data_IF_600039237405
#
_entry.id   IF_600039237405
#
_cell.length_a   1.000
_cell.length_b   1.000
_cell.length_c   1.000
_cell.angle_alpha   90.00
_cell.angle_beta   90.00
_cell.angle_gamma   90.00
#
_symmetry.space_group_name_H-M   'P 1'
#
loop_
_entity.id
_entity.type
_entity.pdbx_description
1 polymer ?
#
# COMPACT_ATOMS: atom_id res chain seq x y z
N UNK A 1 -29.69 -7.68 8.76
CA UNK A 1 -28.75 -7.67 7.66
C UNK A 1 -28.28 -8.35 7.15
N UNK A 2 -28.21 -8.94 5.84
CA UNK A 2 -27.80 -9.96 5.45
C UNK A 2 -26.83 -9.50 3.85
N UNK A 3 -25.36 -9.99 3.43
CA UNK A 3 -25.36 -9.68 2.14
C UNK A 3 -26.20 -10.28 0.98
N UNK A 4 -26.15 -9.47 -0.06
CA UNK A 4 -27.55 -9.89 -1.26
C UNK A 4 -26.56 -9.88 -2.53
N UNK A 5 -25.65 -9.30 -2.61
CA UNK A 5 -24.09 -8.55 -3.86
C UNK A 5 -23.14 -8.67 -3.37
N UNK A 6 -22.19 -9.11 -3.99
CA UNK A 6 -20.68 -8.27 -4.70
C UNK A 6 -20.45 -8.13 -5.98
N UNK A 7 -20.18 -6.94 -6.07
CA UNK A 7 -19.71 -6.29 -7.44
C UNK A 7 -18.62 -5.87 -7.77
N UNK A 8 -18.10 -5.36 -8.70
CA UNK A 8 -16.48 -5.03 -9.00
C UNK A 8 -16.47 -3.81 -10.23
N UNK A 9 -15.91 -3.40 -10.49
CA UNK A 9 -15.21 -2.19 -11.64
C UNK A 9 -14.02 -2.39 -11.35
N UNK A 10 -13.20 -2.46 -12.95
CA UNK A 10 -11.98 -2.42 -13.56
C UNK A 10 -11.72 -0.78 -13.85
N UNK A 11 -11.25 -0.04 -13.73
CA UNK A 11 -10.84 1.43 -13.92
C UNK A 11 -9.53 1.48 -15.25
N UNK A 12 -9.93 2.64 -15.93
CA UNK A 12 -8.30 3.03 -16.98
C UNK A 12 -8.42 4.28 -16.80
N UNK A 13 -7.26 5.27 -17.08
CA UNK A 13 -5.57 4.35 -17.49
C UNK A 13 -5.31 3.77 -16.05
N UNK A 14 -5.59 4.19 -14.55
CA UNK A 14 -5.15 3.05 -13.63
C UNK A 14 -5.84 2.04 -13.65
N UNK A 15 -5.58 0.82 -13.48
CA UNK A 15 -6.51 -0.54 -13.19
C UNK A 15 -7.01 -0.97 -11.80
N UNK A 16 -7.24 0.36 -11.43
CA UNK A 16 -7.70 0.19 -9.92
C UNK A 16 -8.65 -0.74 -10.08
N UNK A 17 -9.39 -0.85 -8.91
CA UNK A 17 -10.84 -2.29 -8.94
C UNK A 17 -10.87 -1.87 -7.70
N UNK A 18 -12.48 -1.93 -7.63
CA UNK A 18 -13.18 -0.71 -6.79
C UNK A 18 -14.83 -2.12 -6.43
N UNK A 19 -14.43 -2.31 -4.76
CA UNK A 19 -15.37 -3.80 -4.96
C UNK A 19 -16.60 -2.55 -4.81
N UNK A 20 -17.96 -3.34 -4.83
CA UNK A 20 -19.47 -2.89 -3.76
C UNK A 20 -19.89 -4.13 -3.37
N UNK A 21 -20.44 -4.08 -1.91
CA UNK A 21 -21.06 -4.93 -1.34
C UNK A 21 -22.29 -4.38 -0.67
N UNK A 22 -23.19 -4.85 -1.35
CA UNK A 22 -24.51 -4.54 -0.76
C UNK A 22 -25.42 -5.39 0.25
N UNK A 23 -26.64 -4.81 0.50
CA UNK A 23 -27.36 -5.85 1.80
C UNK A 23 -28.58 -5.81 1.84
N UNK A 24 -29.25 -6.73 2.26
CA UNK A 24 -31.05 -6.53 1.84
C UNK A 24 -31.77 -5.25 2.95
N UNK A 25 -31.20 -4.64 3.83
CA UNK A 25 -31.30 -3.96 4.22
C UNK A 25 -31.05 -2.34 3.57
N UNK A 26 -29.96 -2.26 2.15
CA UNK A 26 -29.87 -1.25 1.65
C UNK A 26 -28.67 -0.52 2.23
N UNK A 27 -28.31 -1.09 2.91
CA UNK A 27 -26.90 -0.35 3.15
C UNK A 27 -25.71 -0.65 2.20
N UNK A 28 -24.97 -0.03 1.70
CA UNK A 28 -23.97 -0.02 0.33
C UNK A 28 -22.15 0.19 1.06
N UNK A 29 -21.47 -0.98 0.98
CA UNK A 29 -20.01 -1.02 1.23
C UNK A 29 -19.54 -0.77 0.48
N UNK A 30 -18.00 0.36 0.44
CA UNK A 30 -16.92 0.16 -1.14
C UNK A 30 -15.66 -0.13 -0.63
N UNK A 31 -14.82 -0.89 -1.38
CA UNK A 31 -13.73 -1.06 -1.28
C UNK A 31 -12.79 -1.22 -2.37
N UNK A 32 -11.29 -1.19 -2.14
CA UNK A 32 -10.53 -1.22 -3.36
C UNK A 32 -9.56 -2.74 -2.99
N UNK A 33 -9.28 -3.56 -3.54
CA UNK A 33 -8.71 -4.43 -3.98
C UNK A 33 -7.44 -3.69 -4.63
N UNK A 34 -6.22 -4.54 -4.66
CA UNK A 34 -5.07 -4.50 -5.17
C UNK A 34 -4.93 -4.34 -6.90
N UNK A 35 -4.42 -4.07 -7.59
CA UNK A 35 -5.15 -3.15 -9.04
C UNK A 35 -4.77 -5.01 -10.06
N UNK A 36 -5.33 -4.42 -11.27
CA UNK A 36 -5.69 -5.55 -12.16
C UNK A 36 -6.76 -6.66 -12.62
N UNK A 37 -6.69 -6.68 -13.80
CA UNK A 37 -8.10 -7.26 -14.04
C UNK A 37 -8.63 -8.96 -13.87
N UNK A 38 -7.38 -9.71 -13.40
CA UNK A 38 -7.24 -10.83 -12.99
C UNK A 38 -7.90 -10.52 -11.17
N UNK A 39 -7.93 -9.51 -10.78
CA UNK A 39 -8.34 -9.11 -9.23
C UNK A 39 -10.07 -9.18 -9.33
N UNK A 40 -10.18 -7.85 -10.40
CA UNK A 40 -11.59 -7.80 -10.86
C UNK A 40 -12.47 -8.68 -11.00
N UNK A 41 -12.14 -9.89 -11.79
CA UNK A 41 -12.95 -11.01 -11.90
C UNK A 41 -13.23 -12.08 -10.78
N UNK A 42 -12.21 -12.29 -9.80
CA UNK A 42 -11.65 -13.29 -8.69
C UNK A 42 -12.78 -12.14 -7.70
N UNK A 43 -12.87 -10.96 -7.63
CA UNK A 43 -13.63 -10.43 -6.61
C UNK A 43 -15.44 -10.77 -6.62
N UNK A 44 -15.53 -11.25 -8.14
CA UNK A 44 -16.88 -11.81 -8.28
C UNK A 44 -17.03 -13.28 -8.74
N UNK A 45 -16.21 -13.87 -8.58
CA UNK A 45 -16.26 -14.91 -8.52
C UNK A 45 -17.16 -15.78 -7.59
N UNK A 46 -18.11 -16.70 -8.34
CA UNK A 46 -19.26 -17.58 -7.74
C UNK A 46 -18.31 -17.93 -6.26
N UNK A 47 -17.52 -19.35 -6.21
CA UNK A 47 -16.65 -19.64 -5.45
C UNK A 47 -16.44 -18.74 -3.54
N UNK A 48 -16.14 -17.62 -4.17
CA UNK A 48 -15.50 -16.45 -3.21
C UNK A 48 -17.34 -15.86 -2.88
N UNK A 49 -18.04 -15.28 -3.52
CA UNK A 49 -18.78 -14.38 -3.23
C UNK A 49 -19.77 -15.78 -2.72
N UNK A 50 -20.60 -16.58 -3.13
CA UNK A 50 -21.10 -17.86 -2.33
C UNK A 50 -20.70 -17.79 -0.87
N UNK A 51 -19.99 -18.01 -0.29
CA UNK A 51 -19.22 -17.93 0.73
C UNK A 51 -19.81 -16.94 1.92
N UNK A 52 -20.42 -15.77 1.24
CA UNK A 52 -20.78 -14.35 1.85
C UNK A 52 -22.58 -14.02 1.25
N UNK A 53 -22.92 -14.83 0.78
CA UNK A 53 -24.20 -14.64 -0.05
C UNK A 53 -25.26 -14.92 1.73
N UNK A 54 -26.22 -13.97 2.21
CA UNK A 54 -26.92 -14.00 3.35
C UNK A 54 -26.26 -14.16 4.65
N UNK A 55 -25.11 -14.33 4.53
CA UNK A 55 -24.10 -13.38 6.09
C UNK A 55 -24.43 -12.50 6.09
N UNK A 56 -24.46 -11.87 7.55
CA UNK A 56 -24.04 -10.80 8.50
C UNK A 56 -22.91 -10.08 8.12
N UNK A 57 -23.09 -8.42 7.60
CA UNK A 57 -21.54 -8.05 6.94
C UNK A 57 -21.14 -7.54 7.96
N UNK A 58 -21.40 -7.39 9.76
CA UNK A 58 -20.59 -6.90 10.64
C UNK A 58 -19.75 -7.98 11.00
N UNK A 59 -20.09 -9.65 10.98
CA UNK A 59 -19.16 -10.51 11.19
C UNK A 59 -17.80 -10.24 10.43
N UNK A 60 -16.96 -9.21 10.42
CA UNK A 60 -16.28 -8.85 9.16
C UNK A 60 -14.97 -9.70 9.20
N UNK A 61 -14.53 -10.29 10.80
CA UNK A 61 -13.77 -11.37 10.27
C UNK A 61 -13.71 -12.60 10.13
N UNK A 62 -14.93 -13.19 10.49
CA UNK A 62 -15.66 -14.35 10.37
C UNK A 62 -15.79 -14.77 8.81
N UNK A 63 -16.52 -13.62 8.17
CA UNK A 63 -16.61 -13.40 6.38
C UNK A 63 -15.41 -13.39 5.93
N UNK A 64 -14.17 -12.68 6.47
CA UNK A 64 -12.87 -12.82 5.85
C UNK A 64 -12.49 -14.34 6.16
N UNK A 65 -12.13 -14.99 7.19
CA UNK A 65 -12.08 -16.49 7.27
C UNK A 65 -13.10 -17.44 6.76
N UNK A 66 -14.07 -16.98 6.05
CA UNK A 66 -14.38 -17.77 5.19
C UNK A 66 -14.41 -17.42 3.85
N UNK A 67 -14.22 -16.44 3.38
CA UNK A 67 -13.27 -16.47 2.15
C UNK A 67 -11.95 -17.04 1.74
N UNK A 68 -11.82 -16.86 2.71
CA UNK A 68 -9.78 -17.36 2.95
C UNK A 68 -10.47 -19.24 2.83
N UNK A 69 -11.39 -20.01 3.18
CA UNK A 69 -12.12 -21.41 3.21
C UNK A 69 -12.52 -21.36 2.09
N UNK A 70 -13.32 -20.76 1.36
CA UNK A 70 -14.02 -20.69 0.29
C UNK A 70 -12.96 -20.91 -1.06
N UNK A 71 -11.96 -20.46 -1.15
CA UNK A 71 -10.70 -20.38 -2.25
C UNK A 71 -9.62 -21.26 -1.60
N UNK A 72 -9.91 -22.01 -0.08
CA UNK A 72 -8.13 -22.88 -0.16
C UNK A 72 -8.22 -23.59 -1.40
N UNK A 73 -8.39 -24.03 -2.38
CA UNK A 73 -8.25 -24.60 -3.37
C UNK A 73 -7.37 -24.07 -4.52
N UNK A 74 -7.09 -22.68 -4.53
CA UNK A 74 -7.28 -21.46 -5.42
C UNK A 74 -6.01 -20.81 -5.19
N UNK A 75 -5.16 -21.17 -3.60
CA UNK A 75 -4.07 -20.15 -3.60
C UNK A 75 -4.71 -19.13 -2.63
N UNK A 76 -5.31 -19.31 -1.58
CA UNK A 76 -6.13 -18.16 -0.54
C UNK A 76 -5.72 -17.69 0.11
N UNK A 77 -4.58 -17.66 0.19
CA UNK A 77 -3.65 -16.75 1.28
C UNK A 77 -2.67 -15.78 0.49
N UNK A 78 -2.37 -15.57 -1.01
CA UNK A 78 -2.03 -14.68 -1.55
C UNK A 78 -2.31 -14.05 -2.66
N UNK A 79 -1.75 -13.66 -3.57
CA UNK A 79 -1.91 -12.88 -4.95
C UNK A 79 -3.01 -12.27 -5.19
N UNK A 80 -3.77 -12.93 -6.42
CA UNK A 80 -5.06 -11.80 -6.60
C UNK A 80 -6.10 -12.17 -5.93
N UNK A 81 -6.22 -13.86 -4.93
CA UNK A 81 -6.89 -14.31 -4.17
C UNK A 81 -7.25 -13.30 -3.00
N UNK A 82 -6.08 -13.30 -2.67
CA UNK A 82 -5.51 -12.63 -1.44
C UNK A 82 -6.40 -11.06 -1.58
N UNK A 83 -5.67 -10.67 -2.73
CA UNK A 83 -6.07 -8.97 -2.88
C UNK A 83 -7.96 -8.77 -3.16
N UNK A 84 -8.65 -9.67 -3.90
CA UNK A 84 -9.82 -9.78 -4.06
C UNK A 84 -10.69 -9.33 -2.77
N UNK A 85 -9.97 -10.70 -1.67
CA UNK A 85 -10.57 -10.81 -0.06
C UNK A 85 -10.26 -9.66 0.35
N UNK A 86 -8.96 -8.57 0.12
CA UNK A 86 -8.74 -7.39 0.99
C UNK A 86 -9.73 -6.26 0.77
N UNK A 87 -10.28 -6.27 -0.77
CA UNK A 87 -11.09 -5.19 -1.00
C UNK A 87 -12.68 -5.57 -0.41
N UNK A 88 -12.91 -6.80 -0.29
CA UNK A 88 -14.38 -7.31 -0.22
C UNK A 88 -14.25 -7.06 1.55
N UNK A 89 -13.21 -7.33 2.23
CA UNK A 89 -13.25 -6.75 3.57
C UNK A 89 -12.56 -5.09 4.26
N UNK A 90 -12.69 -4.46 3.17
CA UNK A 90 -12.90 -3.12 3.43
C UNK A 90 -13.90 -2.94 3.44
N UNK A 91 -14.49 -3.07 2.36
CA UNK A 91 -16.39 -2.90 2.35
C UNK A 91 -17.43 -3.26 3.39
N UNK A 92 -16.83 -4.60 3.67
CA UNK A 92 -17.55 -4.93 4.77
C UNK A 92 -17.28 -3.90 6.38
N UNK A 93 -15.89 -3.29 6.37
CA UNK A 93 -15.69 -2.06 7.14
C UNK A 93 -16.30 -1.02 7.30
N UNK A 94 -16.16 -0.36 6.04
CA UNK A 94 -17.42 0.82 5.38
C UNK A 94 -18.91 0.60 5.96
N UNK A 95 -19.18 -1.03 5.38
CA UNK A 95 -20.58 -1.24 5.68
C UNK A 95 -20.79 -1.45 7.54
N UNK A 96 -19.93 -1.77 8.55
CA UNK A 96 -19.31 -1.25 9.22
C UNK A 96 -19.44 -0.43 10.36
N UNK A 97 -18.90 0.30 9.87
CA UNK A 97 -18.95 1.86 10.00
C UNK A 97 -20.13 2.93 9.86
N UNK A 98 -20.85 2.58 8.66
CA UNK A 98 -21.80 2.97 8.27
C UNK A 98 -23.23 2.49 9.43
N UNK A 99 -23.55 1.13 9.73
CA UNK A 99 -24.32 0.60 10.65
C UNK A 99 -24.33 1.09 12.24
N UNK A 100 -23.22 1.26 12.79
CA UNK A 100 -23.02 1.92 13.65
C UNK A 100 -22.48 3.52 13.96
N UNK A 101 -22.90 3.90 12.78
CA UNK A 101 -22.32 5.75 12.79
C UNK A 101 -21.21 5.57 13.53
N UNK A 102 -20.28 5.50 12.80
CA UNK A 102 -18.79 5.20 13.95
C UNK A 102 -17.81 5.32 12.44
N UNK A 103 -16.32 5.92 12.61
CA UNK A 103 -15.49 5.72 11.43
C UNK A 103 -14.85 4.51 11.77
N UNK A 104 -14.67 3.90 10.70
CA UNK A 104 -13.82 3.10 10.73
C UNK A 104 -12.04 2.75 12.06
N UNK A 105 -11.70 3.81 12.38
CA UNK A 105 -10.57 3.93 12.83
C UNK A 105 -11.00 3.90 14.22
N UNK A 106 -12.24 3.93 14.48
CA UNK A 106 -12.62 3.71 15.88
C UNK A 106 -12.85 2.48 16.24
N UNK A 107 -13.22 1.96 15.49
CA UNK A 107 -13.69 0.00 15.56
C UNK A 107 -12.62 -0.79 15.60
N UNK A 108 -11.16 0.16 15.20
CA UNK A 108 -10.38 -0.01 15.24
C UNK A 108 -9.28 -0.18 16.58
N UNK A 109 -10.40 0.49 17.49
CA UNK A 109 -9.67 0.81 18.63
C UNK A 109 -9.73 2.13 19.04
N UNK A 110 -9.56 3.27 18.10
CA UNK A 110 -9.71 4.23 18.37
C UNK A 110 -8.26 4.95 17.95
N UNK A 111 -7.78 6.05 17.48
CA UNK A 111 -7.05 7.03 16.61
C UNK A 111 -5.59 7.39 17.77
N UNK A 112 -4.25 7.85 17.23
CA UNK A 112 -3.30 8.12 18.03
C UNK A 112 -3.01 8.98 17.65
N UNK A 113 -3.63 9.65 15.83
CA UNK A 113 -3.27 11.14 15.44
C UNK A 113 -4.53 11.51 14.23
N UNK A 114 -4.55 12.46 14.43
CA UNK A 114 -5.57 12.88 13.67
C UNK A 114 -5.31 13.67 12.78
N UNK A 115 -4.06 13.65 11.89
CA UNK A 115 -3.44 13.37 10.40
C UNK A 115 -2.38 12.04 10.36
N UNK A 116 -2.44 11.22 9.17
CA UNK A 116 -1.41 10.55 8.55
C UNK A 116 -1.03 11.29 8.02
N UNK A 117 0.63 11.12 8.14
CA UNK A 117 1.70 11.67 7.52
C UNK A 117 1.51 10.79 5.77
N UNK A 118 1.70 11.46 4.77
CA UNK A 118 2.10 10.84 3.67
C UNK A 118 3.60 11.12 2.60
N UNK A 119 4.06 9.80 2.28
CA UNK A 119 5.25 10.16 1.32
C UNK A 119 5.24 10.40 0.08
N UNK A 120 5.73 11.07 -0.38
CA UNK A 120 5.26 10.65 -2.29
C UNK A 120 6.42 9.90 -2.69
N UNK A 121 6.55 8.80 -3.82
CA UNK A 121 6.86 8.44 -4.64
C UNK A 121 6.69 8.99 -6.07
N UNK A 122 8.18 9.17 -6.23
CA UNK A 122 8.30 9.90 -7.16
C UNK A 122 8.86 9.24 -8.52
N UNK A 123 9.27 9.81 -9.89
CA UNK A 123 9.99 9.61 -11.18
C UNK A 123 10.61 10.70 -11.57
N UNK A 124 11.65 10.98 -11.79
CA UNK A 124 11.87 11.79 -12.58
C UNK A 124 11.44 11.93 -14.58
N UNK A 125 10.92 11.37 -14.89
CA UNK A 125 10.53 10.22 -15.98
C UNK A 125 10.98 10.31 -16.47
N UNK A 126 11.44 10.52 -17.54
CA UNK A 126 12.37 9.72 -18.87
C UNK A 126 14.03 10.15 -18.67
N UNK A 127 14.23 11.21 -18.02
CA UNK A 127 15.60 11.52 -17.61
C UNK A 127 16.49 11.46 -16.50
N UNK A 128 16.72 10.14 -16.36
CA UNK A 128 17.48 9.87 -15.57
C UNK A 128 18.43 10.68 -14.47
N UNK A 129 18.90 11.55 -14.51
CA UNK A 129 19.77 12.48 -14.64
C UNK A 129 19.56 12.83 -12.38
N UNK A 130 20.87 13.22 -12.15
CA UNK A 130 20.82 13.20 -10.71
C UNK A 130 20.06 14.63 -10.90
N UNK A 131 20.44 16.02 -12.12
CA UNK A 131 19.65 16.98 -11.97
C UNK A 131 18.13 16.75 -12.21
N UNK A 132 17.12 15.70 -12.75
CA UNK A 132 16.22 16.07 -12.88
C UNK A 132 15.54 15.25 -11.94
N UNK A 133 16.47 14.34 -10.85
CA UNK A 133 15.50 13.88 -9.75
C UNK A 133 15.38 14.44 -8.73
N UNK A 134 16.74 15.82 -8.59
CA UNK A 134 16.64 16.40 -7.62
C UNK A 134 15.55 17.65 -7.85
N UNK A 135 15.16 18.26 -9.13
CA UNK A 135 14.51 19.11 -9.63
C UNK A 135 12.93 18.81 -9.10
N UNK A 136 12.89 17.20 -9.28
CA UNK A 136 11.27 16.92 -9.12
C UNK A 136 10.98 16.92 -7.42
N UNK A 137 12.43 15.89 -6.90
CA UNK A 137 11.81 15.99 -5.15
C UNK A 137 11.68 17.65 -4.84
N UNK A 138 12.74 18.87 -5.40
CA UNK A 138 11.99 20.06 -4.63
C UNK A 138 10.59 20.08 -4.85
N UNK A 139 9.77 20.11 -6.44
CA UNK A 139 8.41 20.37 -6.30
C UNK A 139 7.79 19.48 -5.70
N UNK A 140 8.05 18.18 -5.13
CA UNK A 140 7.27 17.38 -4.31
C UNK A 140 7.06 17.90 -3.03
N UNK A 141 8.73 18.16 -2.21
CA UNK A 141 8.52 18.84 -1.26
C UNK A 141 8.15 20.19 -1.34
N UNK A 142 8.05 21.33 -2.07
CA UNK A 142 7.59 22.81 -2.53
C UNK A 142 5.53 22.25 -2.29
N UNK A 143 5.39 21.25 -2.54
CA UNK A 143 3.68 20.76 -2.26
C UNK A 143 3.89 20.33 -0.93
N UNK A 144 4.30 20.16 0.05
CA UNK A 144 4.25 20.16 1.84
C UNK A 144 4.79 18.61 2.15
N UNK A 145 5.51 17.90 1.18
CA UNK A 145 5.83 16.39 1.09
C UNK A 145 6.62 16.55 2.24
N UNK A 146 6.68 15.91 4.05
CA UNK A 146 7.85 15.63 4.39
C UNK A 146 8.73 14.31 4.45
N UNK A 147 8.36 13.39 3.82
CA UNK A 147 9.33 12.24 2.87
C UNK A 147 8.94 12.29 1.34
N UNK A 148 9.91 11.54 1.02
CA UNK A 148 9.80 11.74 -0.47
C UNK A 148 10.92 10.10 -0.38
N UNK A 149 10.26 9.46 -1.41
CA UNK A 149 10.98 7.90 -2.29
C UNK A 149 10.83 8.06 -3.81
N UNK A 150 11.74 7.37 -4.29
CA UNK A 150 12.07 6.68 -5.75
C UNK A 150 13.09 5.64 -5.65
N UNK A 151 13.36 5.23 -6.86
CA UNK A 151 13.31 4.01 -7.33
C UNK A 151 15.07 3.94 -8.04
N UNK A 152 15.80 2.87 -7.79
CA UNK A 152 17.03 2.48 -8.09
C UNK A 152 16.87 1.04 -8.88
N UNK A 153 16.22 0.77 -9.63
CA UNK A 153 15.74 0.08 -10.67
C UNK A 153 16.99 -0.40 -11.60
N UNK A 154 17.45 -1.26 -11.95
CA UNK A 154 18.22 -1.58 -12.72
C UNK A 154 18.66 -1.12 -14.31
N UNK A 155 19.32 -0.26 -14.26
CA UNK A 155 19.89 0.78 -15.65
C UNK A 155 18.95 0.32 -16.80
N UNK A 156 18.77 0.91 -17.93
CA UNK A 156 18.13 0.58 -19.22
C UNK A 156 18.98 -0.31 -19.83
N UNK A 157 20.29 0.10 -19.90
CA UNK A 157 21.27 -0.76 -20.02
C UNK A 157 21.63 -2.12 -20.18
N UNK A 158 20.92 -2.72 -18.23
CA UNK A 158 21.30 -3.70 -17.71
C UNK A 158 20.02 -4.36 -17.16
N UNK A 159 18.74 -3.42 -18.26
CA UNK A 159 17.22 -4.21 -17.30
C UNK A 159 17.41 -6.12 -18.19
N UNK A 160 17.73 -6.48 -18.71
CA UNK A 160 17.71 -7.70 -19.17
C UNK A 160 18.90 -8.63 -18.52
N UNK A 161 19.65 -8.42 -17.03
CA UNK A 161 20.48 -8.85 -16.73
C UNK A 161 19.40 -9.81 -15.37
N UNK A 162 19.44 -10.59 -15.59
CA UNK A 162 18.79 -11.86 -14.73
C UNK A 162 19.47 -12.17 -13.42
N UNK A 163 21.37 -11.73 -13.41
CA UNK A 163 21.83 -12.49 -12.50
C UNK A 163 21.90 -11.36 -11.37
N UNK A 164 21.17 -10.41 -11.08
CA UNK A 164 21.12 -9.46 -9.87
C UNK A 164 22.37 -9.35 -9.24
N UNK A 165 22.72 -8.91 -10.40
CA UNK A 165 24.48 -8.01 -10.05
C UNK A 165 24.41 -6.58 -10.65
N UNK A 166 25.21 -5.98 -9.64
CA UNK A 166 25.44 -4.33 -9.29
C UNK A 166 26.62 -4.22 -10.39
N UNK A 167 26.78 -3.12 -11.16
CA UNK A 167 28.16 -2.70 -11.71
C UNK A 167 28.69 -1.24 -10.99
N UNK A 168 30.14 -1.58 -11.09
CA UNK A 168 30.44 0.33 -10.58
C UNK A 168 29.97 1.37 -10.77
N UNK A 169 29.55 1.25 -12.25
CA UNK A 169 28.87 2.49 -13.04
C UNK A 169 27.54 2.55 -12.60
N UNK A 170 26.63 1.70 -12.18
CA UNK A 170 25.43 1.76 -11.78
C UNK A 170 25.43 2.50 -10.30
N UNK A 171 26.34 2.05 -9.51
CA UNK A 171 26.72 2.35 -7.97
C UNK A 171 27.14 3.66 -8.52
N UNK A 172 28.06 4.01 -8.84
CA UNK A 172 28.55 5.73 -9.35
C UNK A 172 27.52 6.17 -9.41
N UNK A 173 26.20 6.11 -10.32
CA UNK A 173 25.31 6.89 -11.04
C UNK A 173 24.41 6.84 -9.86
N UNK A 174 23.96 5.98 -9.34
CA UNK A 174 22.84 6.08 -7.73
C UNK A 174 23.49 6.76 -6.64
N UNK A 175 24.58 7.04 -6.19
CA UNK A 175 25.23 7.25 -5.36
C UNK A 175 24.96 8.91 -5.78
N UNK A 176 25.37 9.69 -7.03
CA UNK A 176 25.35 10.47 -7.75
C UNK A 176 23.95 11.23 -7.78
N UNK A 177 23.02 10.57 -7.75
CA UNK A 177 21.39 10.96 -7.99
C UNK A 177 21.19 10.98 -6.67
N UNK A 178 21.44 9.84 -5.98
CA UNK A 178 20.90 9.99 -4.14
C UNK A 178 21.41 11.30 -3.46
N UNK A 179 22.57 11.52 -3.61
CA UNK A 179 23.39 12.62 -3.34
C UNK A 179 22.79 13.77 -3.48
N UNK A 180 22.69 14.50 -4.99
CA UNK A 180 22.12 15.13 -5.50
C UNK A 180 20.51 15.34 -5.00
N UNK A 181 19.61 14.55 -5.19
CA UNK A 181 18.56 14.78 -4.37
C UNK A 181 18.69 15.70 -2.80
N UNK A 182 19.46 14.38 -1.95
CA UNK A 182 19.61 14.66 -0.55
C UNK A 182 20.04 16.17 -0.13
N UNK A 183 20.80 16.75 -1.43
CA UNK A 183 21.40 18.21 -1.36
C UNK A 183 20.75 19.00 -2.14
N UNK A 184 19.89 18.97 -2.67
CA UNK A 184 18.48 19.47 -3.11
C UNK A 184 17.84 20.00 -1.74
N UNK A 185 16.96 19.05 -1.20
CA UNK A 185 16.14 19.03 0.24
C UNK A 185 16.11 19.67 1.40
N UNK A 186 15.23 19.87 1.67
CA UNK A 186 16.11 20.72 3.36
C UNK A 186 16.13 19.23 4.03
N UNK A 187 16.79 19.96 5.47
CA UNK A 187 17.22 18.79 6.56
C UNK A 187 16.30 17.94 6.67
N UNK A 188 14.75 18.66 7.21
CA UNK A 188 14.12 18.25 7.78
C UNK A 188 13.23 16.95 6.98
N UNK A 189 13.53 16.96 5.39
CA UNK A 189 12.69 16.16 4.51
C UNK A 189 12.93 14.71 4.42
N UNK A 190 12.79 13.53 4.65
CA UNK A 190 13.15 12.30 4.63
C UNK A 190 13.43 11.91 3.40
N UNK A 191 14.29 11.12 2.85
CA UNK A 191 14.14 10.54 1.89
C UNK A 191 14.80 9.05 2.20
N UNK A 192 13.70 8.27 1.26
CA UNK A 192 14.09 7.10 1.04
C UNK A 192 14.04 6.55 -0.38
N UNK A 193 14.45 5.55 -0.28
CA UNK A 193 14.86 4.47 -1.99
C UNK A 193 14.46 3.44 -2.33
N UNK A 194 13.57 2.76 -3.17
CA UNK A 194 13.16 1.39 -3.37
C UNK A 194 13.79 0.61 -4.82
N UNK A 195 14.33 -0.33 -4.20
CA UNK A 195 15.15 -1.16 -5.23
C UNK A 195 14.17 -2.62 -5.60
N UNK A 196 13.41 -2.12 -5.40
CA UNK A 196 12.00 -3.65 -6.06
C UNK A 196 12.69 -5.08 -6.20
N UNK A 197 13.81 -5.14 -5.16
CA UNK A 197 13.76 -6.91 -5.49
C UNK A 197 15.02 -6.91 -6.17
N UNK A 198 15.25 -6.33 -6.63
CA UNK A 198 16.54 -5.81 -8.22
C UNK A 198 17.60 -6.80 -8.23
N UNK A 199 17.95 -6.75 -6.57
CA UNK A 199 19.59 -7.02 -6.71
C UNK A 199 20.10 -8.00 -5.32
N UNK A 200 20.92 -8.87 -5.77
CA UNK A 200 21.20 -10.15 -4.87
C UNK A 200 21.83 -9.47 -3.54
N UNK A 201 22.01 -10.22 -2.58
CA UNK A 201 22.22 -10.06 -1.13
C UNK A 201 23.39 -9.29 -1.32
N UNK A 202 24.59 -9.65 -1.70
CA UNK A 202 26.06 -9.19 -1.41
C UNK A 202 25.86 -7.99 -2.05
N UNK A 203 25.38 -7.70 -3.53
CA UNK A 203 25.36 -6.32 -4.38
C UNK A 203 24.51 -5.16 -3.68
N UNK A 204 23.36 -5.60 -3.39
CA UNK A 204 22.82 -4.27 -2.54
C UNK A 204 23.51 -3.94 -1.48
N UNK A 205 24.24 -4.51 -0.88
CA UNK A 205 24.88 -4.15 0.31
C UNK A 205 26.16 -2.81 -0.36
N UNK A 206 26.55 -3.50 -1.35
CA UNK A 206 27.43 -2.38 -2.05
C UNK A 206 26.93 -1.16 -1.93
N UNK A 207 25.69 -0.92 -2.64
CA UNK A 207 24.46 0.09 -2.29
C UNK A 207 24.21 0.64 -1.08
N UNK A 208 23.86 0.27 -0.31
CA UNK A 208 23.49 0.00 1.37
C UNK A 208 24.32 0.90 2.07
N UNK A 209 26.41 0.44 2.07
CA UNK A 209 26.82 0.88 2.71
C UNK A 209 27.26 2.23 1.77
N UNK A 210 27.31 2.60 0.44
CA UNK A 210 27.72 3.91 -0.71
C UNK A 210 26.36 4.82 -0.11
N UNK A 211 24.78 4.14 0.37
CA UNK A 211 24.32 5.07 1.07
C UNK A 211 24.60 6.04 2.40
N UNK A 212 25.13 4.81 3.31
CA UNK A 212 24.90 5.31 4.78
C UNK A 212 25.25 6.77 5.40
N UNK A 213 26.18 7.50 4.47
CA UNK A 213 26.60 8.93 4.75
C UNK A 213 25.47 9.70 3.91
N UNK A 214 24.55 9.63 3.15
CA UNK A 214 23.37 10.08 2.50
C UNK A 214 22.02 10.10 3.59
N UNK A 215 21.61 9.67 4.77
CA UNK A 215 20.88 9.47 5.87
C UNK A 215 19.49 9.56 5.41
N UNK A 216 19.48 7.86 4.45
CA UNK A 216 18.27 7.38 4.52
C UNK A 216 17.26 7.21 5.43
N UNK A 217 16.06 7.79 5.24
CA UNK A 217 14.98 7.00 6.00
C UNK A 217 14.77 5.22 5.90
N UNK A 218 14.96 5.02 4.63
CA UNK A 218 15.36 3.44 4.17
C UNK A 218 15.77 3.49 3.09
N UNK A 219 16.21 1.77 2.67
CA UNK A 219 16.20 1.41 1.62
C UNK A 219 15.21 0.12 1.77
N UNK A 220 14.46 0.47 0.88
CA UNK A 220 12.95 -0.72 0.65
C UNK A 220 13.31 -1.81 -0.59
N UNK A 221 12.88 -2.63 -0.39
CA UNK A 221 12.71 -3.56 -1.04
C UNK A 221 14.26 -4.61 -1.37
N UNK A 222 15.30 -4.39 -0.73
CA UNK A 222 16.57 -4.53 -1.26
C UNK A 222 17.08 -5.93 -1.75
N UNK A 223 16.23 -7.01 -1.59
CA UNK A 223 16.20 -8.61 -2.23
C UNK A 223 14.80 -9.00 -2.91
N UNK A 224 14.73 -10.06 -2.83
CA UNK A 224 13.61 -10.77 -3.15
C UNK A 224 12.77 -11.57 -1.66
N UNK A 225 11.92 -11.26 -1.36
CA UNK A 225 10.82 -11.29 -0.18
C UNK A 225 10.99 -12.85 0.41
N UNK A 226 11.07 -13.87 -0.41
CA UNK A 226 11.08 -15.29 0.04
C UNK A 226 12.32 -16.00 0.72
N UNK A 227 13.41 -14.78 0.91
CA UNK A 227 14.48 -15.20 1.75
C UNK A 227 14.72 -14.43 2.92
N UNK A 228 13.61 -14.46 3.64
CA UNK A 228 13.78 -14.18 4.94
C UNK A 228 15.36 -14.14 5.83
N UNK A 229 15.72 -15.17 5.68
CA UNK A 229 17.56 -15.30 6.06
C UNK A 229 18.32 -14.26 5.77
N UNK A 230 18.18 -14.34 4.18
CA UNK A 230 19.22 -13.25 3.58
C UNK A 230 18.62 -12.18 3.77
N UNK A 231 17.18 -11.68 3.72
CA UNK A 231 17.39 -10.06 4.74
C UNK A 231 17.78 -9.77 5.93
N UNK A 232 17.64 -10.51 6.49
CA UNK A 232 18.31 -10.55 8.00
C UNK A 232 19.75 -9.81 7.92
N UNK A 233 20.65 -10.92 6.88
CA UNK A 233 21.55 -10.89 6.58
C UNK A 233 22.05 -9.50 6.19
N UNK A 234 21.54 -8.55 5.12
CA UNK A 234 21.26 -7.41 4.82
C UNK A 234 20.96 -6.79 5.39
N UNK A 235 20.23 -6.54 6.22
CA UNK A 235 19.33 -5.88 7.28
C UNK A 235 20.73 -5.62 8.36
N UNK A 236 21.68 -6.69 8.94
CA UNK A 236 22.51 -6.83 10.23
C UNK A 236 23.57 -6.26 9.57
N UNK A 237 23.99 -6.17 8.25
CA UNK A 237 25.64 -5.73 7.31
C UNK A 237 25.25 -4.20 7.60
N UNK A 238 24.35 -3.33 7.29
CA UNK A 238 24.36 -2.19 6.86
C UNK A 238 23.71 -1.30 8.22
N UNK A 239 24.09 -0.23 7.69
CA UNK A 239 23.67 1.19 9.15
C UNK A 239 22.33 1.94 8.26
N UNK A 240 22.23 1.48 6.54
CA UNK A 240 20.75 2.08 6.17
C UNK A 240 19.67 1.17 6.74
N UNK A 241 18.63 1.81 7.37
CA UNK A 241 17.62 1.52 7.95
C UNK A 241 16.75 0.16 6.55
N UNK A 242 16.74 -0.72 6.70
CA UNK A 242 16.01 -1.53 6.00
C UNK A 242 14.36 -1.33 5.99
N UNK A 243 13.46 -1.21 4.31
CA UNK A 243 11.92 -1.70 4.75
C UNK A 243 11.62 -2.71 3.68
N UNK A 244 10.45 -3.54 4.06
CA UNK A 244 10.53 -4.51 3.16
C UNK A 244 8.97 -4.53 3.39
N UNK A 245 8.18 -5.37 2.43
CA UNK A 245 6.76 -6.20 3.49
C UNK A 245 5.59 -5.91 2.07
N UNK A 246 5.61 -4.99 1.32
CA UNK A 246 4.76 -5.38 0.23
C UNK A 246 4.44 -6.54 -0.35
N UNK A 247 5.59 -7.37 -0.24
CA UNK A 247 5.16 -8.74 -1.19
C UNK A 247 4.77 -9.93 0.01
N UNK A 248 4.57 -9.55 0.52
CA UNK A 248 3.62 -10.80 2.19
C UNK A 248 2.47 -10.48 2.15
N UNK A 249 1.96 -11.94 2.34
CA UNK A 249 0.68 -11.48 2.65
C UNK A 249 0.26 -12.15 4.14
N UNK A 250 -1.01 -11.35 4.53
CA UNK A 250 -1.51 -12.08 6.04
C UNK A 250 -0.30 -11.76 6.80
N UNK A 251 -0.73 -12.23 8.43
CA UNK A 251 0.21 -11.90 9.76
C UNK A 251 1.00 -12.71 9.69
N UNK A 252 0.44 -14.23 8.80
CA UNK A 252 1.04 -15.47 8.94
C UNK A 252 2.09 -15.28 7.87
N UNK A 253 2.25 -14.40 6.83
CA UNK A 253 3.41 -14.24 5.66
C UNK A 253 4.57 -13.50 6.65
N UNK A 254 3.78 -12.39 7.40
CA UNK A 254 4.88 -11.12 8.15
C UNK A 254 5.36 -11.89 9.17
N UNK A 255 4.72 -13.38 9.56
CA UNK A 255 5.12 -14.02 11.22
C UNK A 255 7.10 -14.16 11.09
N UNK A 256 7.27 -14.14 10.39
CA UNK A 256 8.84 -15.17 10.08
C UNK A 256 9.74 -13.76 10.31
N UNK A 257 9.27 -12.57 8.92
CA UNK A 257 10.18 -11.05 8.77
C UNK A 257 10.21 -10.99 10.05
N UNK A 258 9.23 -10.66 10.76
CA UNK A 258 8.85 -9.90 12.26
C UNK A 258 9.88 -10.69 13.41
N UNK A 259 9.72 -11.49 13.67
CA UNK A 259 10.32 -12.57 14.41
C UNK A 259 11.79 -12.27 14.59
N UNK A 260 11.83 -12.92 13.20
CA UNK A 260 13.72 -12.86 13.14
C UNK A 260 14.07 -11.98 13.04
N UNK A 261 13.81 -10.19 12.91
CA UNK A 261 13.72 -9.07 12.95
C UNK A 261 14.39 -8.76 11.45
N UNK A 262 14.10 -9.11 10.56
CA UNK A 262 14.99 -9.04 9.07
C UNK A 262 14.61 -8.13 8.06
N UNK A 263 13.52 -7.07 9.52
CA UNK A 263 13.63 -5.76 8.48
C UNK A 263 13.88 -5.05 9.82
N UNK A 264 14.04 -3.20 9.46
CA UNK A 264 13.69 -2.44 10.44
C UNK A 264 12.65 -1.75 10.26
N UNK A 265 11.94 -1.56 9.28
CA UNK A 265 10.26 -1.03 8.66
C UNK A 265 10.01 -2.31 8.52
N UNK A 266 8.17 -2.03 8.23
CA UNK A 266 7.43 -2.83 8.05
C UNK A 266 6.20 -2.42 6.88
N UNK A 267 6.12 -2.79 5.77
CA UNK A 267 5.72 -2.05 4.94
C UNK A 267 4.33 -3.30 4.23
N UNK A 268 3.28 -3.89 5.12
CA UNK A 268 2.57 -3.78 4.26
C UNK A 268 1.77 -3.05 3.64
N UNK A 269 1.10 -3.73 2.39
CA UNK A 269 0.01 -3.18 1.41
C UNK A 269 -1.36 -3.41 1.67
N UNK A 270 -2.41 -3.04 2.50
CA UNK A 270 -3.48 -3.69 2.70
C UNK A 270 -4.57 -3.92 2.04
N UNK A 271 -4.81 -3.43 0.94
CA UNK A 271 -5.09 -3.71 -0.22
C UNK A 271 -4.90 -5.25 -1.05
N UNK A 272 -4.00 -5.94 -0.45
CA UNK A 272 -2.92 -7.27 -1.19
C UNK A 272 -2.86 -8.61 0.00
N UNK A 273 -3.05 -7.46 1.42
CA UNK A 273 -2.50 -8.52 2.51
C UNK A 273 -3.49 -8.96 3.20
N UNK A 274 -4.57 -8.78 2.91
CA UNK A 274 -5.79 -9.54 3.79
C UNK A 274 -6.81 -8.12 4.43
N UNK A 275 -6.73 -6.67 3.96
CA UNK A 275 -7.67 -5.85 4.30
C UNK A 275 -7.61 -5.37 5.74
N UNK A 276 -7.64 -4.14 5.74
CA UNK A 276 -8.05 -3.70 7.09
C UNK A 276 -7.45 -4.35 8.37
N UNK A 277 -8.13 -5.39 8.98
CA UNK A 277 -7.70 -6.05 9.94
C UNK A 277 -6.78 -7.16 10.11
N UNK A 278 -6.25 -7.24 9.04
CA UNK A 278 -4.99 -8.09 8.83
C UNK A 278 -3.64 -6.71 9.01
N UNK A 279 -3.83 -5.66 8.19
CA UNK A 279 -2.90 -4.43 8.31
C UNK A 279 -3.14 -3.88 9.29
N UNK A 280 -3.96 -4.09 10.66
CA UNK A 280 -3.63 -3.88 12.08
C UNK A 280 -2.97 -5.03 13.07
N UNK A 281 -3.57 -6.00 12.73
CA UNK A 281 -3.02 -7.51 13.35
C UNK A 281 -1.29 -7.61 13.11
N UNK A 282 -0.62 -7.30 11.65
CA UNK A 282 0.71 -7.17 10.95
C UNK A 282 1.17 -5.74 12.10
N UNK A 283 0.42 -4.39 12.03
CA UNK A 283 1.28 -3.21 13.03
C UNK A 283 1.27 -4.07 14.41
N UNK A 284 0.10 -4.33 14.80
CA UNK A 284 0.30 -5.31 17.01
C UNK A 284 1.32 -5.78 16.89
N UNK A 285 2.14 -6.86 15.41
CA UNK A 285 3.01 -7.90 15.84
C UNK A 285 3.87 -6.95 15.28
N UNK A 286 4.05 -6.31 14.95
CA UNK A 286 5.49 -5.28 14.64
C UNK A 286 5.68 -4.32 15.31
N UNK A 287 5.16 -4.08 16.46
CA UNK A 287 4.77 -3.27 17.52
C UNK A 287 5.33 -4.29 18.86
N UNK A 288 5.07 -5.07 18.69
CA UNK A 288 5.65 -6.00 20.02
C UNK A 288 7.75 -5.72 19.87
N UNK A 289 7.87 -5.97 18.55
CA UNK A 289 9.30 -5.48 17.97
C UNK A 289 10.49 -4.13 18.04
N UNK A 290 9.11 -3.34 18.35
CA UNK A 290 9.53 -2.10 18.04
C UNK A 290 9.60 -1.73 17.05
N UNK A 291 9.15 -1.98 15.95
CA UNK A 291 9.06 -2.37 14.67
C UNK A 291 8.24 -1.13 14.10
N UNK A 292 8.38 0.12 13.77
CA UNK A 292 7.64 1.00 12.67
C UNK A 292 6.98 0.19 11.78
N UNK A 293 5.63 1.18 11.31
CA UNK A 293 5.06 1.00 9.84
C UNK A 293 4.51 1.87 8.58
N UNK A 294 5.20 1.22 7.92
CA UNK A 294 5.00 2.53 6.70
C UNK A 294 4.57 1.42 5.83
N UNK A 295 3.37 1.90 5.48
CA UNK A 295 2.48 0.79 4.21
C UNK A 295 2.68 1.45 2.82
N UNK A 296 2.98 0.08 1.97
CA UNK A 296 3.01 0.42 0.45
C UNK A 296 1.43 0.64 0.23
N UNK A 297 1.19 1.53 -0.89
CA UNK A 297 -0.13 1.94 -1.39
C UNK A 297 0.30 2.57 -3.24
N UNK A 298 -0.28 1.74 -3.95
CA UNK A 298 -0.60 2.13 -5.12
C UNK A 298 -2.47 2.65 -5.27
N UNK A 299 -2.87 2.11 -4.60
CA UNK A 299 -4.52 2.53 -5.03
C UNK A 299 -4.84 3.88 -5.26
N UNK A 300 -5.85 3.81 -5.67
CA UNK A 300 -7.16 5.05 -5.93
C UNK A 300 -7.61 5.48 -4.70
N UNK A 301 -8.28 6.52 -4.47
CA UNK A 301 -8.50 7.58 -3.16
C UNK A 301 -9.43 6.99 -2.46
N UNK A 302 -9.91 5.74 -2.80
CA UNK A 302 -10.62 4.86 -1.56
C UNK A 302 -9.77 3.73 -0.87
N UNK A 303 -9.25 2.72 -1.37
CA UNK A 303 -8.23 2.22 -1.12
C UNK A 303 -7.26 2.96 -0.01
N UNK A 304 -6.76 4.05 -0.40
CA UNK A 304 -5.87 4.92 0.40
C UNK A 304 -6.55 5.45 1.78
N UNK A 305 -7.61 6.07 1.08
CA UNK A 305 -8.35 6.43 2.65
C UNK A 305 -8.80 5.46 3.43
N UNK A 306 -9.26 4.03 3.13
CA UNK A 306 -9.37 3.23 3.99
C UNK A 306 -7.83 2.72 4.81
N UNK A 307 -6.91 2.71 4.20
CA UNK A 307 -5.45 2.52 5.07
C UNK A 307 -5.40 3.54 5.94
N UNK A 308 -5.72 4.79 5.63
CA UNK A 308 -5.41 5.78 6.88
C UNK A 308 -6.18 5.91 7.83
N UNK A 309 -7.31 4.62 7.84
CA UNK A 309 -7.75 4.68 9.53
C UNK A 309 -7.20 3.38 10.15
N UNK A 310 -6.41 2.55 9.59
CA UNK A 310 -5.47 1.30 10.31
C UNK A 310 -4.23 2.36 11.08
N UNK A 311 -3.09 3.00 9.66
CA UNK A 311 -2.65 3.95 10.10
C UNK A 311 -2.66 4.63 11.19
N UNK A 312 -4.10 5.83 11.61
CA UNK A 312 -4.68 6.55 12.65
C UNK A 312 -4.97 5.82 13.92
N UNK A 313 -4.97 4.12 13.58
CA UNK A 313 -5.08 3.62 14.83
C UNK A 313 -4.38 2.58 15.46
N UNK A 314 -2.82 2.91 14.82
CA UNK A 314 -1.69 1.94 15.38
C UNK A 314 -0.59 3.04 16.15
N UNK A 315 -0.05 2.75 17.07
CA UNK A 315 1.22 3.37 17.63
C UNK A 315 2.42 3.44 16.64
N UNK A 316 2.44 2.69 16.16
CA UNK A 316 4.03 2.50 15.33
C UNK A 316 3.87 2.80 13.85
N UNK A 317 3.03 4.00 13.91
CA UNK A 317 2.97 4.23 12.19
C UNK A 317 4.13 5.01 11.99
N UNK A 318 4.55 5.48 10.77
CA UNK A 318 5.59 6.46 10.17
C UNK A 318 5.34 7.13 9.33
N UNK A 319 4.83 6.90 8.45
CA UNK A 319 4.61 7.25 6.93
C UNK A 319 3.55 5.96 5.94
N UNK A 320 2.75 6.86 5.40
CA UNK A 320 1.46 5.88 4.28
C UNK A 320 2.21 6.33 2.68
N UNK A 321 2.34 5.07 1.89
CA UNK A 321 2.82 5.79 0.46
C UNK A 321 1.50 6.26 -0.33
N UNK A 322 1.93 7.17 -1.49
CA UNK A 322 1.30 7.36 -2.57
C UNK A 322 2.08 7.94 -3.38
N UNK A 323 1.46 7.61 -4.88
CA UNK A 323 2.52 8.10 -6.00
C UNK A 323 1.49 8.63 -7.28
N UNK A 324 0.40 9.12 -6.62
CA UNK A 324 -0.77 9.89 -7.94
C UNK A 324 -0.73 11.56 -8.19
N UNK A 325 0.10 11.93 -7.54
CA UNK A 325 0.39 13.46 -7.27
C UNK A 325 -0.32 14.02 -8.46
N UNK A 326 -0.20 14.19 -9.10
CA UNK A 326 -0.73 14.49 -10.94
C UNK A 326 -2.11 14.42 -11.21
N UNK A 327 -2.85 13.18 -10.55
CA UNK A 327 -3.68 12.43 -11.52
C UNK A 327 -5.14 12.73 -11.09
N UNK A 328 -5.64 13.20 -12.11
CA UNK A 328 -7.05 13.77 -12.53
C UNK A 328 -8.10 12.80 -12.14
N UNK A 329 -7.40 11.78 -12.27
CA UNK A 329 -8.86 10.67 -12.15
C UNK A 329 -8.46 9.93 -10.48
N UNK A 330 -7.73 9.96 -9.47
CA UNK A 330 -7.21 9.98 -8.66
C UNK A 330 -7.68 10.78 -7.63
N UNK A 331 -7.91 11.82 -8.29
CA UNK A 331 -8.64 13.15 -7.33
C UNK A 331 -10.12 13.87 -8.12
N UNK A 332 -10.27 13.19 -9.03
CA UNK A 332 -12.12 13.18 -9.05
C UNK A 332 -12.71 11.98 -8.52
N UNK A 333 -12.19 10.98 -8.56
CA UNK A 333 -12.59 9.99 -7.82
C UNK A 333 -13.81 9.72 -6.64
N UNK A 334 -13.67 10.77 -5.70
CA UNK A 334 -14.07 11.10 -4.61
C UNK A 334 -14.34 12.45 -4.10
N UNK A 335 -15.57 12.59 -3.71
CA UNK A 335 -16.55 13.94 -3.82
C UNK A 335 -16.13 15.22 -2.92
N UNK A 336 -15.01 14.42 -1.39
CA UNK A 336 -14.53 15.62 -0.80
C UNK A 336 -13.39 16.51 -1.13
N UNK A 337 -12.82 16.14 -2.25
CA UNK A 337 -11.97 17.03 -2.55
C UNK A 337 -10.71 16.79 -2.54
N UNK A 338 -9.53 17.70 -2.49
CA UNK A 338 -8.01 17.17 -2.07
C UNK A 338 -8.06 16.24 -0.73
N UNK A 339 -7.98 15.22 -1.17
CA UNK A 339 -7.63 14.37 0.74
C UNK A 339 -5.90 14.73 1.16
N UNK A 340 -5.07 14.86 0.42
CA UNK A 340 -3.85 15.29 0.79
C UNK A 340 -3.63 16.60 0.61
N UNK A 341 -3.22 17.16 1.97
CA UNK A 341 -2.73 18.61 2.28
C UNK A 341 -2.03 18.68 3.30
N UNK A 342 -1.12 19.69 2.28
CA UNK A 342 0.62 19.51 3.17
C UNK A 342 1.19 18.09 3.41
N UNK A 343 1.23 17.31 2.58
CA UNK A 343 1.63 15.67 3.07
C UNK A 343 1.43 15.02 3.67
N UNK A 344 -0.08 15.19 4.15
CA UNK A 344 -0.88 14.72 4.94
C UNK A 344 -2.35 14.72 4.97
N UNK A 345 -3.00 13.08 5.14
CA UNK A 345 -4.82 13.09 5.15
C UNK A 345 -4.97 13.45 6.55
N UNK A 346 -6.00 14.34 6.29
CA UNK A 346 -7.18 14.61 7.75
C UNK A 346 -7.67 13.04 7.70
N UNK A 347 -7.78 12.84 9.39
CA UNK A 347 -8.75 12.04 9.74
C UNK A 347 -10.12 12.07 10.35
N UNK A 348 -10.87 12.40 9.51
CA UNK A 348 -12.34 12.90 9.37
C UNK A 348 -13.14 11.94 10.50
N UNK A 349 -14.66 12.20 11.46
CA UNK A 349 -15.58 11.91 11.72
C UNK A 349 -16.79 11.08 11.35
N UNK A 350 -16.60 11.00 9.80
CA UNK A 350 -17.94 10.32 9.20
C UNK A 350 -17.71 8.83 9.46
N UNK A 351 -19.27 8.62 9.04
CA UNK A 351 -19.00 7.20 9.33
C UNK A 351 -18.58 6.55 8.38
N UNK A 352 -18.02 5.08 8.78
CA UNK A 352 -17.38 4.08 7.43
C UNK A 352 -16.53 4.66 7.11
N UNK A 353 -15.49 4.88 5.78
CA UNK A 353 -14.60 5.28 5.04
C UNK A 353 -14.61 6.65 4.92
N UNK A 354 -15.57 7.30 5.20
CA UNK A 354 -16.03 8.67 5.85
C UNK A 354 -15.32 9.44 4.15
N UNK A 355 -15.65 9.04 2.92
CA UNK A 355 -15.51 9.19 1.70
C UNK A 355 -16.46 8.52 0.62
N UNK A 356 -16.51 9.64 0.48
CA UNK A 356 -18.30 9.31 -1.00
C UNK A 356 -17.56 9.24 -2.66
N UNK A 357 -17.93 7.91 -3.18
CA UNK A 357 -16.95 7.52 -4.48
C UNK A 357 -18.18 8.61 -5.77
N UNK A 358 -17.39 9.32 -6.33
CA UNK A 358 -17.75 9.73 -7.30
C UNK A 358 -18.34 8.66 -8.49
N UNK A 359 -19.80 7.92 -8.61
CA UNK A 359 -20.19 6.91 -9.74
C UNK A 359 -20.09 7.51 -10.81
N UNK A 360 -20.23 8.90 -11.10
CA UNK A 360 -20.05 9.66 -12.85
C UNK A 360 -18.87 9.93 -13.18
N UNK A 361 -17.29 9.95 -12.52
CA UNK A 361 -16.01 9.90 -13.00
C UNK A 361 -15.66 8.47 -13.15
N UNK A 362 -16.19 7.42 -11.90
CA UNK A 362 -15.81 6.11 -11.84
C UNK A 362 -16.45 5.51 -13.48
N UNK A 363 -17.50 6.07 -13.88
CA UNK A 363 -18.44 5.22 -14.85
C UNK A 363 -17.69 5.47 -16.16
N UNK A 364 -17.06 7.04 -16.19
CA UNK A 364 -15.97 7.63 -17.59
C UNK A 364 -15.00 6.96 -16.91
N UNK A 365 -14.03 6.48 -16.46
CA UNK A 365 -13.00 6.15 -16.30
C UNK A 365 -13.13 4.11 -16.33
N UNK A 366 -14.46 3.15 -16.58
CA UNK A 366 -14.71 2.43 -16.66
C UNK A 366 -14.11 1.68 -18.01
N UNK A 367 -13.33 0.43 -17.48
CA UNK A 367 -13.24 -0.43 -18.75
C UNK A 367 -13.30 -1.72 -18.17
N UNK A 368 -14.11 -2.39 -17.56
CA UNK A 368 -14.80 -3.43 -17.21
C UNK A 368 -16.23 -3.47 -16.05
N UNK A 369 -17.14 -3.58 -16.05
CA UNK A 369 -17.91 -3.24 -15.03
C UNK A 369 -18.57 -4.56 -14.69
N UNK A 370 -18.98 -5.52 -13.81
CA UNK A 370 -19.49 -6.82 -13.53
C UNK A 370 -20.44 -6.64 -12.03
N UNK A 371 -21.64 -5.65 -12.72
CA UNK A 371 -22.91 -5.51 -11.66
C UNK A 371 -22.15 -4.01 -11.06
N UNK A 372 -21.31 -3.66 -10.85
CA UNK A 372 -20.87 -2.16 -10.05
C UNK A 372 -21.66 -0.82 -9.87
N UNK A 373 -22.59 -0.93 -11.15
CA UNK A 373 -23.36 0.15 -10.97
C UNK A 373 -24.59 -0.07 -11.71
N UNK A 374 -25.23 -1.27 -11.34
CA UNK A 374 -26.51 -1.89 -11.28
C UNK A 374 -27.72 -1.73 -9.93
#
# INVERSE_FOLDING_TARGET
MKIVSISSVLLQPMPWVLVKVKTDEGVVGIGEAYHGAGVHQIAVDERLTKTLMGKNPLDVDRCFHDMMKGMSASGYYQGAVMSAISGIEMALWDIAGQVLQTPIWQLLGGRFRDKVRVYNDCHAGEDETPAAYAAKAKEVEARGFTAIKFDIDPLPSRRDAYNRCISNDDIMHYVAVVAAVREALDSNTDLAIDAHWAYAPVDILKIAHAFEELNLLWLEDPIPAENVEAMAMVKNNTKTPICTGENFYTRFGFRELIQSQATDIVSPDMAKAGGLLEGRRIADLADMYYMPLAPHNICGPIGTFAMTHVCAAVPNFLALEFHHLDNALWSGLVEEGPLIVDGHIAIGEKPGLGVTLDEGVAKEATKESLGFFA
#
